data_IF_919462338814
#
_entry.id   IF_919462338814
#
_cell.length_a   1.000
_cell.length_b   1.000
_cell.length_c   1.000
_cell.angle_alpha   90.00
_cell.angle_beta   90.00
_cell.angle_gamma   90.00
#
_symmetry.space_group_name_H-M   'P 1'
#
loop_
_entity.id
_entity.type
_entity.pdbx_description
1 polymer ?
#
# COMPACT_ATOMS: atom_id res chain seq x y z
N UNK A 1 32.76 -42.24 36.66
CA UNK A 1 32.52 -42.22 34.75
C UNK A 1 31.12 -41.06 35.41
N UNK A 2 31.50 -39.74 35.15
CA UNK A 2 30.34 -39.01 34.95
C UNK A 2 29.99 -38.51 33.50
N UNK A 3 28.43 -38.95 33.26
CA UNK A 3 27.87 -38.62 31.81
C UNK A 3 27.92 -37.61 31.98
N UNK A 4 28.49 -36.68 30.62
CA UNK A 4 28.34 -35.13 30.49
C UNK A 4 26.76 -35.20 30.22
N UNK A 5 26.01 -34.90 30.19
CA UNK A 5 24.92 -34.06 29.64
C UNK A 5 24.92 -33.36 28.37
N UNK A 6 24.74 -34.13 27.33
CA UNK A 6 24.90 -33.19 26.43
C UNK A 6 23.37 -32.71 25.95
N UNK A 7 22.99 -31.67 26.74
CA UNK A 7 21.59 -30.41 26.48
C UNK A 7 22.22 -29.83 24.45
N UNK A 8 21.36 -30.74 23.93
CA UNK A 8 20.97 -30.25 22.36
C UNK A 8 21.20 -28.62 22.32
N UNK A 9 22.00 -28.11 21.93
CA UNK A 9 21.73 -26.75 21.57
C UNK A 9 20.76 -26.38 20.45
N UNK A 10 20.15 -25.26 20.57
CA UNK A 10 18.70 -25.07 20.12
C UNK A 10 19.18 -24.73 18.38
N UNK A 11 18.21 -25.75 17.76
CA UNK A 11 18.35 -25.76 16.39
C UNK A 11 18.50 -23.83 15.75
N UNK A 12 19.40 -23.96 15.18
CA UNK A 12 19.44 -22.65 14.70
C UNK A 12 19.03 -22.47 13.63
N UNK A 13 17.27 -22.04 13.63
CA UNK A 13 16.11 -21.88 12.81
C UNK A 13 16.69 -20.77 11.53
N UNK A 14 17.19 -21.60 10.55
CA UNK A 14 17.88 -21.21 9.68
C UNK A 14 16.37 -20.64 8.37
N UNK A 15 16.59 -19.40 8.20
CA UNK A 15 15.76 -18.36 7.16
C UNK A 15 16.41 -17.65 5.91
N UNK A 16 16.60 -19.09 4.80
CA UNK A 16 17.33 -17.77 4.04
C UNK A 16 16.62 -17.29 3.34
N UNK A 17 17.43 -15.83 2.64
CA UNK A 17 16.50 -14.29 2.36
C UNK A 17 15.56 -15.31 0.96
N UNK A 18 16.30 -16.25 0.24
CA UNK A 18 16.27 -16.75 -1.33
C UNK A 18 14.33 -17.28 -0.70
N UNK A 19 14.13 -17.80 0.55
CA UNK A 19 13.06 -18.94 0.47
C UNK A 19 12.21 -17.99 1.44
N UNK A 20 12.52 -16.29 2.02
CA UNK A 20 11.62 -15.67 3.16
C UNK A 20 10.79 -15.50 2.13
N UNK A 21 9.40 -15.77 2.18
CA UNK A 21 8.14 -14.87 1.71
C UNK A 21 8.18 -13.70 1.90
N UNK A 22 8.26 -12.80 3.44
CA UNK A 22 8.45 -11.43 3.31
C UNK A 22 9.62 -10.50 2.86
N UNK A 23 10.55 -11.83 3.00
CA UNK A 23 11.88 -10.96 1.50
C UNK A 23 11.40 -10.30 0.23
N UNK A 24 10.69 -11.51 -0.14
CA UNK A 24 10.39 -11.60 -1.55
C UNK A 24 9.55 -10.38 -1.58
N UNK A 25 8.33 -10.38 -0.78
CA UNK A 25 7.02 -9.89 -0.85
C UNK A 25 7.75 -8.03 -1.18
N UNK A 26 8.90 -7.81 -0.03
CA UNK A 26 9.30 -6.86 0.16
C UNK A 26 9.96 -5.83 -1.13
N UNK A 27 10.93 -6.77 -1.48
CA UNK A 27 12.01 -6.72 -2.59
C UNK A 27 11.01 -6.08 -4.09
N UNK A 28 10.44 -7.28 -4.08
CA UNK A 28 9.17 -6.81 -5.17
C UNK A 28 8.22 -5.73 -5.02
N UNK A 29 7.99 -5.18 -4.06
CA UNK A 29 7.06 -3.91 -4.07
C UNK A 29 8.24 -2.94 -4.16
N UNK A 30 9.09 -3.06 -3.63
CA UNK A 30 10.24 -1.94 -3.74
C UNK A 30 10.76 -1.62 -4.96
N UNK A 31 10.49 -2.87 -5.69
CA UNK A 31 10.96 -2.69 -6.94
C UNK A 31 9.77 -2.09 -8.31
N UNK A 32 8.81 -2.07 -8.16
CA UNK A 32 7.32 -1.95 -8.68
C UNK A 32 7.23 -0.86 -8.36
N UNK A 33 7.10 0.06 -7.25
CA UNK A 33 7.02 1.18 -6.54
C UNK A 33 8.47 1.97 -7.11
N UNK A 34 9.74 1.64 -7.13
CA UNK A 34 10.60 2.69 -7.75
C UNK A 34 10.27 2.95 -9.30
N UNK A 35 9.95 2.06 -10.22
CA UNK A 35 9.33 1.81 -11.76
C UNK A 35 8.04 2.64 -11.39
N UNK A 36 7.30 2.57 -11.13
CA UNK A 36 6.03 3.10 -10.91
C UNK A 36 6.54 4.79 -10.53
N UNK A 37 7.34 5.49 -9.48
CA UNK A 37 7.49 6.51 -9.81
C UNK A 37 8.24 7.31 -10.66
N UNK A 38 9.15 6.29 -11.35
CA UNK A 38 9.83 7.24 -12.52
C UNK A 38 8.94 7.41 -13.60
N UNK A 39 7.92 6.24 -13.63
CA UNK A 39 6.98 6.52 -15.17
C UNK A 39 5.81 7.79 -14.66
N UNK A 40 5.55 7.96 -13.03
CA UNK A 40 4.33 9.21 -12.66
C UNK A 40 5.14 10.63 -12.76
N UNK A 41 6.21 10.52 -12.45
CA UNK A 41 7.24 11.77 -11.85
C UNK A 41 6.76 12.61 -13.10
N UNK A 42 7.21 12.55 -14.37
CA UNK A 42 7.02 13.37 -14.84
C UNK A 42 5.51 14.49 -14.72
N UNK A 43 4.70 13.90 -14.46
CA UNK A 43 3.29 14.52 -13.90
C UNK A 43 3.10 15.00 -12.80
N UNK A 44 4.51 15.00 -12.71
CA UNK A 44 4.49 15.62 -10.69
C UNK A 44 3.69 15.13 -9.65
N UNK A 45 3.62 13.91 -9.98
CA UNK A 45 2.70 12.90 -9.10
C UNK A 45 3.88 11.72 -8.01
N UNK A 46 4.20 11.90 -7.04
CA UNK A 46 4.65 11.03 -5.56
C UNK A 46 3.94 10.05 -5.65
N UNK A 47 4.67 8.90 -5.16
CA UNK A 47 4.40 8.01 -4.70
C UNK A 47 3.25 7.80 -3.57
N UNK A 48 3.60 8.70 -1.91
CA UNK A 48 3.04 9.23 -1.03
C UNK A 48 1.75 9.60 -1.36
N UNK A 49 1.21 10.48 -2.57
CA UNK A 49 0.09 11.15 -3.68
C UNK A 49 -0.52 10.00 -4.14
N UNK A 50 0.22 8.83 -4.72
CA UNK A 50 -0.48 8.44 -5.84
C UNK A 50 -1.14 7.44 -5.35
N UNK A 51 -0.88 7.14 -3.80
CA UNK A 51 -1.52 5.99 -3.07
C UNK A 51 -2.78 6.65 -2.80
N UNK A 52 -3.03 8.29 -2.20
CA UNK A 52 -4.38 8.37 -1.68
C UNK A 52 -5.13 9.18 -3.03
N UNK A 53 -4.21 9.26 -4.21
CA UNK A 53 -5.23 9.81 -5.36
C UNK A 53 -5.63 8.43 -6.14
N UNK A 54 -5.38 7.35 -5.62
CA UNK A 54 -5.96 6.27 -6.25
C UNK A 54 -6.97 5.72 -5.41
N UNK A 55 -7.41 5.63 -4.07
CA UNK A 55 -8.63 5.55 -3.62
C UNK A 55 -9.49 6.95 -3.50
N UNK A 56 -8.97 7.76 -3.21
CA UNK A 56 -10.07 9.08 -4.05
C UNK A 56 -10.36 9.21 -5.54
N UNK A 57 -9.80 8.62 -6.14
CA UNK A 57 -10.47 8.68 -7.49
C UNK A 57 -11.78 7.46 -7.61
N UNK A 58 -10.99 6.25 -6.72
CA UNK A 58 -12.79 5.16 -6.83
C UNK A 58 -13.38 5.70 -6.32
N UNK A 59 -13.49 6.34 -4.70
CA UNK A 59 -14.16 7.01 -4.19
C UNK A 59 -13.83 8.49 -2.93
N UNK A 60 -14.69 9.60 -3.54
CA UNK A 60 -14.51 10.89 -3.34
C UNK A 60 -15.23 11.35 -2.40
N UNK A 61 -14.43 12.56 -1.56
CA UNK A 61 -15.00 13.10 -0.35
C UNK A 61 -14.84 11.76 1.36
N UNK A 62 -14.43 11.16 0.95
CA UNK A 62 -13.45 10.52 2.76
C UNK A 62 -13.56 11.45 3.44
N UNK A 63 -13.26 11.19 4.75
CA UNK A 63 -12.88 11.84 5.48
C UNK A 63 -11.43 11.65 5.82
N UNK A 64 -10.76 12.30 6.46
CA UNK A 64 -8.77 12.04 6.62
C UNK A 64 -9.01 10.82 7.25
N UNK A 65 -9.67 10.45 8.24
CA UNK A 65 -9.68 8.74 8.68
C UNK A 65 -9.93 8.12 8.07
N UNK A 66 -10.62 8.09 7.35
CA UNK A 66 -11.32 6.84 6.23
C UNK A 66 -10.36 7.06 5.36
N UNK A 67 -10.13 7.66 4.54
CA UNK A 67 -8.98 7.98 3.76
C UNK A 67 -7.19 7.19 4.42
N UNK A 68 -7.21 7.46 5.47
CA UNK A 68 -6.06 7.08 6.13
C UNK A 68 -6.04 5.10 6.18
N UNK A 69 -7.40 5.06 6.85
CA UNK A 69 -7.31 3.93 7.06
C UNK A 69 -7.32 2.72 5.69
N UNK A 70 -8.05 3.06 4.67
CA UNK A 70 -8.25 3.01 3.27
C UNK A 70 -6.95 2.66 2.48
N UNK A 71 -5.70 3.58 2.74
CA UNK A 71 -4.34 3.90 2.15
C UNK A 71 -3.15 3.37 3.48
N UNK A 72 -4.06 2.61 4.51
CA UNK A 72 -2.75 2.33 5.50
C UNK A 72 -1.75 2.98 5.59
N UNK A 73 -2.06 3.77 6.04
CA UNK A 73 -1.17 4.91 6.71
C UNK A 73 -1.59 5.71 7.83
N UNK A 74 -0.67 6.18 8.38
CA UNK A 74 -0.90 6.47 9.99
C UNK A 74 -1.47 8.35 9.37
N UNK A 75 -2.53 8.85 10.48
CA UNK A 75 -2.90 9.99 10.38
C UNK A 75 -1.87 11.69 10.24
N UNK A 76 -0.67 11.47 10.68
CA UNK A 76 0.17 12.42 10.69
C UNK A 76 0.47 12.51 8.71
N UNK A 77 1.25 11.38 8.75
CA UNK A 77 1.78 11.05 7.20
C UNK A 77 0.35 11.53 6.12
N UNK A 78 -1.25 10.80 6.35
CA UNK A 78 -2.30 11.42 5.62
C UNK A 78 -2.30 12.60 5.55
N UNK A 79 -1.99 13.19 6.80
CA UNK A 79 -2.74 14.76 6.61
C UNK A 79 -1.72 15.75 5.92
N UNK A 80 -0.26 14.96 6.04
CA UNK A 80 0.75 16.26 4.89
C UNK A 80 0.89 16.25 3.59
N UNK A 81 0.41 14.13 3.30
CA UNK A 81 -0.22 14.55 1.94
C UNK A 81 -1.34 15.14 1.19
N UNK A 82 -1.97 15.49 2.26
CA UNK A 82 -3.39 15.77 1.80
C UNK A 82 -3.51 17.64 2.05
N UNK A 83 -2.13 17.84 2.65
CA UNK A 83 -1.62 19.18 2.70
C UNK A 83 -0.91 19.60 1.26
N UNK A 84 -0.10 18.69 0.98
CA UNK A 84 0.65 18.59 -0.02
C UNK A 84 -0.06 18.48 -1.35
N UNK A 85 -1.21 17.78 -1.37
CA UNK A 85 -1.82 17.73 -2.67
C UNK A 85 -2.58 18.78 -2.82
N UNK A 86 -3.28 19.66 -1.40
CA UNK A 86 -3.80 20.25 -1.78
C UNK A 86 -3.24 21.92 -2.27
N UNK A 87 -2.13 21.90 -1.52
CA UNK A 87 -1.17 23.25 -2.15
C UNK A 87 -0.85 23.28 -3.73
N UNK A 88 -0.89 22.12 -4.14
CA UNK A 88 -0.96 21.81 -5.74
C UNK A 88 -2.34 21.91 -6.26
N UNK A 89 -3.38 21.97 -5.84
CA UNK A 89 -4.30 22.06 -6.08
C UNK A 89 -4.98 21.13 -6.80
N UNK A 90 -4.72 20.15 -6.44
CA UNK A 90 -5.35 18.55 -6.76
C UNK A 90 -6.15 18.05 -5.84
N UNK A 91 -6.55 18.44 -4.62
CA UNK A 91 -7.92 18.14 -3.76
C UNK A 91 -7.99 19.44 -2.96
N UNK A 92 -8.99 19.38 -2.23
CA UNK A 92 -9.53 20.92 -1.60
C UNK A 92 -10.21 19.94 -0.28
N UNK A 93 -10.16 20.61 1.18
CA UNK A 93 -10.57 20.13 2.00
C UNK A 93 -12.07 21.01 1.98
N UNK A 94 -13.02 20.53 2.59
CA UNK A 94 -14.51 21.02 3.05
C UNK A 94 -14.86 20.15 4.28
N UNK A 95 -15.69 21.24 5.03
CA UNK A 95 -15.87 20.94 6.51
C UNK A 95 -17.05 20.32 6.16
N UNK A 96 -17.07 19.42 7.13
CA UNK A 96 -18.13 18.14 7.35
C UNK A 96 -19.54 19.06 7.98
N UNK A 97 -21.22 18.57 7.07
CA UNK A 97 -21.89 19.47 7.09
C UNK A 97 -22.55 19.07 8.27
N UNK A 98 -22.58 17.65 9.16
CA UNK A 98 -23.29 17.36 10.19
C UNK A 98 -21.85 17.43 11.29
N UNK A 99 -20.71 17.33 11.18
CA UNK A 99 -19.86 17.00 12.38
C UNK A 99 -18.47 18.21 11.45
N UNK A 100 -18.52 19.43 11.94
CA UNK A 100 -17.70 20.50 11.90
C UNK A 100 -16.65 20.27 12.50
N UNK A 101 -15.74 18.93 13.06
CA UNK A 101 -14.94 18.62 13.66
C UNK A 101 -13.73 17.64 11.68
N UNK A 102 -14.57 17.44 11.44
CA UNK A 102 -14.35 16.91 10.48
C UNK A 102 -14.15 17.04 8.87
N UNK A 103 -13.13 16.92 8.50
CA UNK A 103 -12.63 17.20 6.87
C UNK A 103 -13.46 16.16 6.12
N UNK A 104 -13.53 16.93 5.12
CA UNK A 104 -13.93 15.40 3.66
C UNK A 104 -13.11 16.13 2.47
N UNK A 105 -12.27 15.13 1.84
CA UNK A 105 -11.26 15.55 1.41
C UNK A 105 -11.75 15.01 -0.09
N UNK A 106 -11.70 16.30 -0.90
CA UNK A 106 -12.40 16.00 -2.22
C UNK A 106 -11.45 16.33 -3.54
N UNK A 107 -11.50 15.31 -4.45
CA UNK A 107 -10.67 15.98 -6.02
C UNK A 107 -10.94 17.09 -6.44
N UNK A 108 -10.19 17.97 -7.23
CA UNK A 108 -10.50 19.67 -7.87
C UNK A 108 -10.64 18.27 -9.23
N UNK A 109 -10.77 19.01 -10.49
CA UNK A 109 -10.83 19.20 -11.84
C UNK A 109 -9.67 18.92 -12.36
N UNK A 110 -8.33 19.05 -11.82
CA UNK A 110 -6.77 18.88 -11.84
C UNK A 110 -6.55 17.48 -11.42
N UNK A 111 -6.92 17.15 -10.15
CA UNK A 111 -7.19 15.80 -9.45
C UNK A 111 -7.32 14.77 -10.01
N UNK A 112 -8.87 15.43 -10.81
CA UNK A 112 -9.41 14.05 -11.30
C UNK A 112 -8.79 13.90 -12.74
N UNK A 113 -8.41 14.66 -13.34
CA UNK A 113 -7.57 14.40 -14.77
C UNK A 113 -6.21 14.26 -14.38
N UNK A 114 -5.67 14.20 -13.49
CA UNK A 114 -4.22 12.98 -13.44
C UNK A 114 -4.59 11.65 -13.61
N UNK A 115 -5.83 11.39 -13.42
CA UNK A 115 -6.24 9.58 -13.50
C UNK A 115 -6.37 9.14 -14.83
N UNK A 116 -6.72 10.03 -15.82
CA UNK A 116 -6.23 9.74 -17.69
C UNK A 116 -5.17 9.93 -17.47
N UNK A 117 -3.97 10.53 -17.01
CA UNK A 117 -2.90 10.88 -17.28
C UNK A 117 -2.02 9.44 -16.51
N UNK A 118 -2.48 9.04 -15.23
CA UNK A 118 -1.56 8.16 -14.86
C UNK A 118 -2.04 6.87 -14.95
N UNK A 119 -2.95 6.82 -14.43
CA UNK A 119 -3.41 4.82 -14.37
C UNK A 119 -3.30 4.19 -15.67
N UNK A 120 -3.09 4.73 -16.80
CA UNK A 120 -2.28 3.75 -17.68
C UNK A 120 -1.01 3.26 -17.26
N UNK A 121 -0.03 4.29 -16.92
CA UNK A 121 1.32 4.46 -16.69
C UNK A 121 1.59 3.49 -15.57
N UNK A 122 0.31 3.37 -14.63
CA UNK A 122 0.32 1.99 -13.43
C UNK A 122 -0.15 1.30 -13.92
N UNK A 123 -0.79 0.66 -14.82
CA UNK A 123 -1.49 -0.51 -15.74
C UNK A 123 -0.15 -1.15 -16.49
N UNK A 124 0.98 -0.10 -17.24
CA UNK A 124 1.77 -0.42 -18.30
C UNK A 124 2.97 -1.49 -17.12
N UNK A 125 3.25 -0.62 -15.83
CA UNK A 125 4.21 -1.20 -15.27
C UNK A 125 3.68 -2.67 -14.13
N UNK A 126 2.60 -2.71 -14.08
CA UNK A 126 1.94 -4.02 -13.48
C UNK A 126 2.18 -5.03 -14.84
N UNK A 127 1.88 -4.51 -15.78
CA UNK A 127 2.05 -5.51 -17.45
C UNK A 127 3.14 -6.29 -17.25
N UNK A 128 4.08 -5.28 -17.38
CA UNK A 128 5.36 -5.28 -17.71
C UNK A 128 6.36 -6.11 -16.57
N UNK A 129 5.49 -6.26 -14.83
CA UNK A 129 5.96 -6.84 -13.86
C UNK A 129 5.41 -8.32 -13.95
N UNK A 130 4.18 -8.34 -14.78
CA UNK A 130 4.09 -9.82 -14.81
C UNK A 130 4.26 -10.46 -16.46
N UNK A 131 5.29 -9.75 -16.96
CA UNK A 131 5.26 -9.73 -18.60
C UNK A 131 5.91 -11.26 -18.53
N UNK A 132 5.47 -12.13 -19.61
CA UNK A 132 5.62 -13.60 -19.32
C UNK A 132 5.11 -14.36 -18.69
N UNK A 133 4.20 -14.22 -17.90
CA UNK A 133 3.12 -15.12 -17.22
C UNK A 133 1.77 -15.21 -17.99
N UNK A 134 1.07 -16.37 -17.83
CA UNK A 134 0.21 -16.72 -18.03
C UNK A 134 -1.06 -16.18 -17.47
N UNK A 135 -2.28 -16.04 -17.80
CA UNK A 135 -3.56 -15.30 -17.05
C UNK A 135 -3.63 -16.49 -15.72
N UNK A 136 -3.73 -17.76 -16.11
CA UNK A 136 -3.50 -18.74 -14.93
C UNK A 136 -2.52 -18.36 -13.45
N UNK A 137 -1.08 -18.45 -14.32
CA UNK A 137 0.05 -17.99 -12.97
C UNK A 137 -0.01 -16.42 -12.49
N UNK A 138 -0.89 -15.59 -13.13
CA UNK A 138 -1.26 -14.37 -12.70
C UNK A 138 -2.31 -14.32 -11.33
N UNK A 139 -3.41 -14.79 -12.08
CA UNK A 139 -4.31 -15.19 -10.89
C UNK A 139 -3.94 -15.89 -9.59
N UNK A 140 -3.62 -16.99 -9.95
CA UNK A 140 -2.69 -18.00 -8.61
C UNK A 140 -1.63 -17.21 -7.91
N UNK A 141 -0.87 -15.98 -8.48
CA UNK A 141 -0.09 -15.40 -7.50
C UNK A 141 -0.58 -14.33 -6.89
N UNK A 142 -2.12 -13.39 -7.24
CA UNK A 142 -3.04 -12.73 -6.86
C UNK A 142 -3.71 -13.62 -5.74
N UNK A 143 -3.96 -15.06 -5.78
CA UNK A 143 -4.63 -15.72 -5.23
C UNK A 143 -3.82 -16.07 -3.57
N UNK A 144 -2.58 -16.20 -4.06
CA UNK A 144 -1.75 -16.75 -2.90
C UNK A 144 -1.30 -15.70 -2.12
N UNK A 145 -1.07 -14.29 -2.73
CA UNK A 145 -1.13 -12.52 -1.96
C UNK A 145 -2.25 -12.66 -1.19
N UNK A 146 -3.66 -12.70 -1.79
CA UNK A 146 -4.42 -12.42 -1.04
C UNK A 146 -4.64 -13.80 0.47
N UNK A 147 -4.06 -14.72 0.28
CA UNK A 147 -4.17 -15.61 1.29
C UNK A 147 -3.27 -15.47 2.51
N UNK A 148 -2.26 -15.05 1.55
CA UNK A 148 -1.31 -14.38 2.89
C UNK A 148 -1.90 -13.26 3.75
N UNK A 149 -2.43 -12.51 3.19
CA UNK A 149 -3.00 -11.17 3.68
C UNK A 149 -3.89 -11.97 4.79
N UNK A 150 -4.86 -12.30 4.46
CA UNK A 150 -6.13 -12.99 5.18
C UNK A 150 -5.50 -13.52 6.20
N UNK A 151 -4.68 -14.56 6.14
CA UNK A 151 -4.01 -15.32 7.25
C UNK A 151 -3.03 -14.37 8.13
N UNK A 152 -2.76 -13.12 7.78
CA UNK A 152 -1.62 -12.37 8.56
C UNK A 152 -2.95 -11.59 9.63
N UNK A 153 -4.14 -10.67 8.52
CA UNK A 153 -5.40 -10.12 9.09
C UNK A 153 -5.53 -11.03 9.98
N UNK A 154 -6.12 -11.81 10.29
CA UNK A 154 -6.76 -12.64 11.30
C UNK A 154 -5.93 -12.55 12.56
N UNK A 155 -4.13 -12.73 12.99
CA UNK A 155 -3.18 -12.82 13.76
C UNK A 155 -3.44 -11.99 14.79
N UNK A 156 -3.55 -10.43 13.60
CA UNK A 156 -3.78 -9.11 14.28
C UNK A 156 -4.94 -8.67 14.50
N UNK A 157 -6.09 -9.25 14.07
CA UNK A 157 -7.35 -9.09 14.67
C UNK A 157 -7.33 -9.95 16.20
N UNK A 158 -7.07 -10.78 15.92
CA UNK A 158 -6.68 -12.04 17.59
C UNK A 158 -5.59 -10.99 18.38
N UNK A 159 -4.42 -9.82 18.50
CA UNK A 159 -4.10 -9.33 19.04
C UNK A 159 -4.67 -8.17 19.80
N UNK A 160 -5.66 -7.43 18.69
CA UNK A 160 -5.94 -6.59 18.50
C UNK A 160 -7.28 -6.15 19.89
N UNK A 161 -7.31 -7.69 20.15
CA UNK A 161 -8.75 -7.92 20.72
C UNK A 161 -8.05 -8.69 22.29
N UNK A 162 -7.19 -8.72 22.46
CA UNK A 162 -6.22 -8.82 23.84
C UNK A 162 -5.82 -7.74 24.69
N UNK A 163 -6.23 -6.48 24.04
CA UNK A 163 -6.02 -5.30 24.60
C UNK A 163 -6.89 -4.31 25.01
#
# INVERSE_FOLDING_TARGET
MSAKDQNPSPSSVELPLSRSVGYQIRTTHRLIQRYLQLRIHPHRVTLGMWYFLRVLWNEDGLTQRELSNRVGAMEPTTLSAILSMENRGLVKRVRDSHDRRKWNIFLTSKGRKLKDLTLPLAADVVNEAVAGFSEQEIDLLLKLLGAIQSNIGARLDEFDTQD
#
